data_IF_004059200285
#
_entry.id   IF_004059200285
#
_cell.length_a   1.000
_cell.length_b   1.000
_cell.length_c   1.000
_cell.angle_alpha   90.00
_cell.angle_beta   90.00
_cell.angle_gamma   90.00
#
_symmetry.space_group_name_H-M   'P 1'
#
loop_
_entity.id
_entity.type
_entity.pdbx_description
1 polymer ?
#
# COMPACT_ATOMS: atom_id res chain seq x y z
N UNK A 1 9.28 23.51 -6.99
CA UNK A 1 10.08 22.29 -8.06
C UNK A 1 10.09 21.19 -8.27
N UNK A 2 9.74 20.37 -7.08
CA UNK A 2 9.72 19.22 -6.26
C UNK A 2 8.23 18.54 -6.28
N UNK A 3 7.94 19.92 -6.21
CA UNK A 3 5.94 19.54 -6.22
C UNK A 3 5.37 18.88 -7.33
N UNK A 4 6.00 19.74 -8.42
CA UNK A 4 5.63 19.52 -9.94
C UNK A 4 6.25 18.31 -9.74
N UNK A 5 7.78 17.52 -9.48
CA UNK A 5 7.97 16.45 -9.99
C UNK A 5 7.05 15.39 -9.21
N UNK A 6 6.76 15.51 -8.23
CA UNK A 6 5.56 14.40 -7.28
C UNK A 6 4.60 14.48 -7.78
N UNK A 7 4.09 15.47 -8.78
CA UNK A 7 2.64 15.49 -9.42
C UNK A 7 2.73 14.84 -10.67
N UNK A 8 4.06 14.85 -11.24
CA UNK A 8 4.03 14.41 -12.95
C UNK A 8 4.06 13.04 -12.39
N UNK A 9 5.22 12.62 -11.26
CA UNK A 9 4.66 10.87 -11.04
C UNK A 9 3.47 10.59 -10.78
N UNK A 10 2.98 10.82 -9.94
CA UNK A 10 1.56 10.64 -9.49
C UNK A 10 0.91 10.40 -10.91
N UNK A 11 1.13 11.36 -11.31
CA UNK A 11 -0.63 11.49 -12.71
C UNK A 11 0.38 10.65 -14.19
N UNK A 12 1.74 9.99 -13.78
CA UNK A 12 2.02 9.55 -15.11
C UNK A 12 1.71 7.80 -14.15
N UNK A 13 1.46 7.73 -12.88
CA UNK A 13 1.24 6.49 -12.28
C UNK A 13 -0.37 6.19 -12.30
N UNK A 14 -0.99 7.10 -12.19
CA UNK A 14 -1.94 7.15 -11.97
C UNK A 14 -2.74 6.82 -13.62
N UNK A 15 -2.52 6.89 -15.02
CA UNK A 15 -2.54 6.74 -16.12
C UNK A 15 -2.10 5.44 -16.45
N UNK A 16 -0.99 4.87 -15.70
CA UNK A 16 -0.44 3.07 -16.26
C UNK A 16 -1.79 2.62 -15.25
N UNK A 17 -2.13 2.50 -14.22
CA UNK A 17 -2.98 2.08 -13.47
C UNK A 17 -3.96 2.26 -13.88
N UNK A 18 -4.62 3.11 -14.49
CA UNK A 18 -5.74 3.13 -15.51
C UNK A 18 -5.64 1.76 -16.71
N UNK A 19 -4.77 1.93 -17.31
CA UNK A 19 -4.70 1.21 -18.46
C UNK A 19 -4.73 -0.50 -18.19
N UNK A 20 -3.84 -0.77 -16.93
CA UNK A 20 -3.71 -2.01 -16.37
C UNK A 20 -4.66 -2.64 -15.91
N UNK A 21 -5.57 -1.85 -15.02
CA UNK A 21 -6.24 -1.98 -13.99
C UNK A 21 -8.07 -2.43 -14.42
N UNK A 22 -8.27 -1.89 -15.67
CA UNK A 22 -9.29 -1.37 -16.41
C UNK A 22 -10.49 -2.15 -15.36
N UNK A 23 -11.36 -1.13 -15.20
CA UNK A 23 -13.06 -1.45 -14.21
C UNK A 23 -12.61 -1.80 -13.01
N UNK A 24 -11.16 -1.85 -12.47
CA UNK A 24 -11.10 -1.50 -11.00
C UNK A 24 -10.66 -0.66 -11.13
N UNK A 25 -11.01 -0.46 -8.60
CA UNK A 25 -11.03 0.92 -8.54
C UNK A 25 -9.89 0.51 -7.59
N UNK A 26 -9.58 -0.87 -7.36
CA UNK A 26 -9.44 -1.02 -5.63
C UNK A 26 -8.22 -2.32 -6.16
N UNK A 27 -6.62 -2.31 -5.59
CA UNK A 27 -6.05 -3.29 -5.47
C UNK A 27 -5.76 -3.72 -4.16
N UNK A 28 -5.45 -5.48 -3.88
CA UNK A 28 -5.47 -5.61 -2.83
C UNK A 28 -3.53 -5.56 -2.95
N UNK A 29 -3.28 -5.42 -1.79
CA UNK A 29 -1.73 -5.18 -1.03
C UNK A 29 -1.79 -5.57 0.35
N UNK A 30 -0.31 -5.77 0.47
CA UNK A 30 -0.19 -6.16 1.91
C UNK A 30 1.24 -5.37 2.22
N UNK A 31 1.36 -5.53 3.66
CA UNK A 31 2.26 -4.39 4.74
C UNK A 31 2.41 -5.69 5.54
N UNK A 32 3.65 -5.82 5.37
CA UNK A 32 3.98 -6.36 6.94
C UNK A 32 4.49 -4.89 7.77
N UNK A 33 4.34 -5.45 9.33
CA UNK A 33 4.42 -4.52 10.03
C UNK A 33 4.93 -5.36 11.48
N UNK A 34 5.85 -4.40 12.07
CA UNK A 34 6.66 -4.62 13.46
C UNK A 34 5.38 -4.29 14.39
N UNK A 35 4.65 -5.09 15.29
CA UNK A 35 3.84 -4.43 16.24
C UNK A 35 2.89 -3.28 16.06
N UNK A 36 1.79 -3.49 15.92
CA UNK A 36 1.11 -1.80 15.40
C UNK A 36 0.45 -1.95 16.99
N UNK A 37 1.09 0.02 16.92
CA UNK A 37 0.74 0.26 17.91
C UNK A 37 -0.37 0.82 18.41
N UNK A 38 -0.69 1.04 19.53
CA UNK A 38 -2.34 1.13 19.82
C UNK A 38 -2.92 2.86 19.19
N UNK A 39 -1.92 3.26 18.84
CA UNK A 39 -2.58 5.15 18.22
C UNK A 39 -2.79 4.58 17.00
N UNK A 40 -2.47 3.42 16.24
CA UNK A 40 -2.53 3.21 14.25
C UNK A 40 -3.80 2.57 14.38
N UNK A 41 -4.20 1.43 15.60
CA UNK A 41 -5.47 0.81 15.59
C UNK A 41 -6.86 1.78 15.68
N UNK A 42 -7.06 2.28 14.98
CA UNK A 42 -8.58 3.46 15.33
C UNK A 42 -9.36 2.00 15.82
N UNK A 43 -10.31 1.15 14.93
CA UNK A 43 -11.32 0.44 15.74
C UNK A 43 -10.81 -0.91 14.93
N UNK A 44 -11.51 -1.70 16.10
CA UNK A 44 -11.36 -3.49 15.85
C UNK A 44 -12.91 -3.74 15.75
N UNK A 45 -13.13 -3.77 14.22
CA UNK A 45 -14.32 -4.20 13.58
C UNK A 45 -14.62 -5.91 13.52
N UNK A 46 -13.69 -6.46 13.77
CA UNK A 46 -13.73 -8.18 14.40
C UNK A 46 -12.27 -8.73 14.87
N UNK A 47 -12.32 -9.99 14.82
CA UNK A 47 -11.30 -10.80 15.26
C UNK A 47 -9.84 -10.84 14.77
N UNK A 48 -9.91 -10.39 13.63
CA UNK A 48 -9.22 -10.13 12.62
C UNK A 48 -9.05 -9.26 11.60
N UNK A 49 -10.18 -8.19 11.71
CA UNK A 49 -10.21 -6.73 11.11
C UNK A 49 -10.09 -5.64 11.90
N UNK A 50 -9.31 -4.80 11.16
CA UNK A 50 -9.61 -3.44 12.21
C UNK A 50 -9.34 -2.39 11.10
N UNK A 51 -9.55 -0.80 11.50
CA UNK A 51 -9.65 -0.22 11.48
C UNK A 51 -8.38 0.82 11.40
N UNK A 52 -7.22 1.30 10.47
CA UNK A 52 -5.99 1.67 10.89
C UNK A 52 -5.42 2.95 10.52
N UNK A 53 -5.06 4.09 10.78
CA UNK A 53 -4.19 5.21 10.76
C UNK A 53 -2.88 4.49 10.09
N UNK A 54 -3.21 5.02 9.31
CA UNK A 54 -1.74 4.72 8.11
C UNK A 54 -1.14 6.66 8.00
N UNK A 55 0.10 7.17 8.58
CA UNK A 55 1.22 8.21 8.17
C UNK A 55 1.46 8.35 6.74
N UNK A 56 1.40 9.69 6.87
CA UNK A 56 2.39 9.59 5.41
C UNK A 56 2.41 9.07 3.95
N UNK A 57 3.39 8.55 3.78
CA UNK A 57 3.40 7.17 2.65
C UNK A 57 3.68 6.12 3.38
N UNK A 58 3.11 4.76 2.75
CA UNK A 58 3.25 3.45 3.33
C UNK A 58 3.42 2.58 2.33
N UNK A 59 4.54 1.52 2.44
CA UNK A 59 4.95 0.49 1.44
C UNK A 59 4.26 -0.76 1.75
N UNK A 60 3.95 -1.26 0.49
CA UNK A 60 2.89 -2.51 0.27
C UNK A 60 3.64 -3.08 -0.81
N UNK A 61 2.74 -4.01 -1.26
CA UNK A 61 3.43 -5.15 -2.17
C UNK A 61 2.09 -5.71 -2.42
N UNK A 62 1.95 -6.49 -3.51
CA UNK A 62 1.58 -7.19 -4.34
C UNK A 62 1.48 -9.39 -3.87
N UNK A 63 2.75 -9.47 -3.14
CA UNK A 63 2.90 -10.43 -3.16
C UNK A 63 2.71 -10.13 -1.44
N UNK A 64 2.14 -11.29 -0.74
CA UNK A 64 2.32 -11.98 0.27
C UNK A 64 3.07 -12.52 0.90
N UNK A 65 3.93 -12.89 0.18
CA UNK A 65 4.77 -13.85 0.81
C UNK A 65 6.36 -12.73 1.19
N UNK A 66 6.24 -11.83 0.42
CA UNK A 66 7.03 -10.57 0.70
C UNK A 66 6.95 -10.00 1.76
N UNK A 67 5.56 -10.02 1.88
CA UNK A 67 5.01 -8.39 2.97
C UNK A 67 5.54 -9.43 4.61
N UNK A 68 5.51 -11.02 3.99
CA UNK A 68 6.47 -12.10 4.99
C UNK A 68 8.01 -11.75 5.40
N UNK A 69 8.37 -10.83 4.78
CA UNK A 69 9.62 -10.35 5.37
C UNK A 69 9.89 -9.25 6.33
N UNK A 70 8.27 -8.58 6.90
CA UNK A 70 8.73 -7.46 7.37
C UNK A 70 7.62 -7.39 8.08
N UNK A 71 7.82 -8.14 9.35
CA UNK A 71 7.25 -8.12 10.64
C UNK A 71 6.66 -9.28 10.97
N UNK A 72 5.86 -9.10 12.33
CA UNK A 72 4.97 -9.89 13.09
C UNK A 72 3.89 -10.70 12.54
N UNK A 73 3.40 -9.11 11.76
CA UNK A 73 2.05 -9.70 11.40
C UNK A 73 1.85 -8.62 9.72
N UNK A 74 1.09 -9.15 9.28
CA UNK A 74 0.93 -8.52 7.88
C UNK A 74 -0.57 -8.31 7.78
N UNK A 75 -0.61 -7.22 7.21
CA UNK A 75 -1.84 -5.96 6.98
C UNK A 75 -2.27 -6.75 5.22
N UNK A 76 -3.74 -7.21 5.72
CA UNK A 76 -4.22 -7.42 3.69
C UNK A 76 -5.09 -6.31 3.69
N UNK A 77 -4.62 -5.24 2.78
CA UNK A 77 -6.01 -3.96 2.58
C UNK A 77 -6.37 -3.99 1.05
N UNK A 78 -7.39 -3.74 0.68
CA UNK A 78 -7.65 -3.13 -0.90
C UNK A 78 -7.80 -1.73 -1.03
N UNK A 79 -6.42 -1.52 -1.14
CA UNK A 79 -5.94 -0.20 -1.53
C UNK A 79 -6.85 0.82 -2.84
N UNK A 80 -7.09 1.66 -2.38
CA UNK A 80 -7.91 2.58 -3.93
C UNK A 80 -6.80 2.54 -4.82
N UNK A 81 -6.74 2.95 -5.99
CA UNK A 81 -5.74 2.81 -7.20
C UNK A 81 -5.76 4.53 -7.15
N UNK A 82 -6.24 5.58 -6.65
CA UNK A 82 -6.42 6.60 -6.39
C UNK A 82 -5.20 6.88 -5.28
N UNK A 83 -4.86 6.33 -4.46
CA UNK A 83 -4.21 5.92 -3.36
C UNK A 83 -2.78 5.57 -3.42
N UNK A 84 -3.01 5.05 -4.79
CA UNK A 84 -1.31 4.61 -5.03
C UNK A 84 -0.48 5.66 -5.75
N UNK A 85 0.35 6.17 -4.86
CA UNK A 85 1.61 6.84 -5.48
C UNK A 85 2.49 6.95 -6.15
N UNK A 86 3.56 5.65 -6.47
CA UNK A 86 3.40 5.00 -7.42
C UNK A 86 4.05 3.67 -6.82
N UNK A 87 4.43 2.81 -8.31
CA UNK A 87 4.99 1.38 -7.75
C UNK A 87 6.29 1.03 -8.36
N UNK A 88 7.34 0.28 -8.16
CA UNK A 88 8.74 0.30 -8.37
C UNK A 88 8.71 -0.26 -10.29
N UNK A 89 7.72 -0.58 -10.30
CA UNK A 89 7.80 -1.36 -12.21
C UNK A 89 7.46 -0.36 -13.28
N UNK A 90 7.13 0.99 -12.23
CA UNK A 90 6.57 2.08 -13.05
C UNK A 90 7.80 2.39 -13.96
N UNK A 91 8.99 3.04 -12.92
CA UNK A 91 9.88 3.81 -14.07
C UNK A 91 11.00 2.87 -14.44
N UNK A 92 11.66 2.60 -15.35
CA UNK A 92 12.75 1.55 -15.30
C UNK A 92 13.99 2.19 -14.65
N UNK A 93 15.13 0.83 -14.72
CA UNK A 93 16.31 1.36 -13.61
C UNK A 93 15.75 1.09 -12.13
N UNK A 94 14.82 1.03 -11.80
CA UNK A 94 14.61 0.88 -10.72
C UNK A 94 14.82 -0.66 -10.26
N UNK A 95 15.11 -0.87 -9.25
CA UNK A 95 15.64 -2.27 -8.67
C UNK A 95 13.71 -3.11 -8.21
N UNK A 96 13.34 -4.02 -9.26
CA UNK A 96 12.77 -4.86 -9.53
C UNK A 96 12.56 -6.04 -8.38
N UNK A 97 13.13 -5.70 -7.26
CA UNK A 97 13.55 -6.61 -6.28
C UNK A 97 12.06 -7.01 -5.21
N UNK A 98 11.63 -5.68 -5.39
CA UNK A 98 10.62 -5.61 -3.86
C UNK A 98 9.20 -5.53 -4.73
N UNK A 99 8.51 -5.69 -5.57
CA UNK A 99 7.31 -5.18 -6.55
C UNK A 99 6.92 -3.98 -5.59
N UNK A 100 7.43 -3.23 -4.65
CA UNK A 100 6.60 -2.30 -3.71
C UNK A 100 5.84 -1.37 -4.61
N UNK A 101 4.99 -1.51 -4.25
CA UNK A 101 3.69 -0.09 -3.98
C UNK A 101 3.52 0.97 -2.76
N UNK A 102 4.29 1.82 -3.23
CA UNK A 102 4.23 3.40 -2.47
C UNK A 102 2.62 3.92 -2.58
N UNK A 103 2.14 3.72 -1.39
CA UNK A 103 0.65 4.18 -0.88
C UNK A 103 0.14 5.48 0.10
N UNK A 104 -0.34 6.93 -0.48
CA UNK A 104 -0.71 7.48 0.57
C UNK A 104 -1.54 7.00 1.28
N UNK A 105 -0.86 7.26 2.90
CA UNK A 105 -1.86 7.05 4.24
C UNK A 105 -3.59 7.20 3.93
N UNK A 106 -3.50 7.35 5.66
CA UNK A 106 -5.14 8.13 5.95
C UNK A 106 -5.34 6.60 6.67
N UNK A 107 -7.14 7.09 6.44
CA UNK A 107 -7.61 5.17 7.51
C UNK A 107 -8.35 4.46 6.30
N UNK A 108 -7.90 3.04 6.85
CA UNK A 108 -7.64 1.87 5.72
C UNK A 108 -8.56 0.77 6.82
N UNK A 109 -9.37 0.04 6.21
CA UNK A 109 -10.13 -1.42 6.83
C UNK A 109 -9.18 -2.36 6.04
N UNK A 110 -8.38 -2.99 7.18
CA UNK A 110 -6.77 -4.13 6.86
C UNK A 110 -7.86 -5.40 7.78
N UNK A 111 -7.36 -6.33 6.79
CA UNK A 111 -7.64 -7.84 7.81
C UNK A 111 -5.90 -8.05 8.01
N UNK A 112 -5.80 -8.48 9.36
CA UNK A 112 -4.44 -8.79 10.18
C UNK A 112 -4.58 -10.55 10.31
N UNK A 113 -3.54 -10.79 9.33
CA UNK A 113 -2.79 -12.14 10.03
C UNK A 113 -1.39 -12.38 10.42
N UNK A 114 -1.50 -13.37 11.40
CA UNK A 114 -0.15 -14.02 11.95
C UNK A 114 0.88 -14.06 11.11
N UNK A 115 1.78 -14.46 11.01
CA UNK A 115 3.05 -14.84 10.08
C UNK A 115 3.03 -16.46 11.05
#
# INVERSE_FOLDING_TARGET
ALEAQLDLLYSYCQEELARQFTNQKHLRLYRGVNRLDEHEVLEKTGRRECIVLLNNLNSFTACRERADEFGDYILEADVPLSKIFFFTRLLPGMLKGEDEYVVIGGVYEVKMSLM
#
